data_IF_388299828752
#
_entry.id   IF_388299828752
#
_cell.length_a   1.000
_cell.length_b   1.000
_cell.length_c   1.000
_cell.angle_alpha   90.00
_cell.angle_beta   90.00
_cell.angle_gamma   90.00
#
_symmetry.space_group_name_H-M   'P 1'
#
loop_
_entity.id
_entity.type
_entity.pdbx_description
1 polymer ?
#
# COMPACT_ATOMS: atom_id res chain seq x y z
N UNK A 1 -48.92 -47.14 2.30
CA UNK A 1 -49.14 -46.61 1.03
C UNK A 1 -48.16 -45.33 0.85
N UNK A 2 -46.96 -45.80 0.15
CA UNK A 2 -45.99 -45.06 0.41
C UNK A 2 -46.11 -43.04 -0.34
N UNK A 3 -44.93 -42.52 0.62
CA UNK A 3 -45.38 -41.47 -0.05
C UNK A 3 -44.10 -40.87 -0.23
N UNK A 4 -43.90 -40.68 -1.23
CA UNK A 4 -43.11 -38.82 -2.43
C UNK A 4 -42.46 -38.65 -1.26
N UNK A 5 -41.43 -38.37 -0.62
CA UNK A 5 -40.56 -38.16 -0.09
C UNK A 5 -38.83 -37.93 -0.51
N UNK A 6 -38.49 -38.91 -1.21
CA UNK A 6 -37.16 -39.28 -1.80
C UNK A 6 -36.81 -38.17 -3.40
N UNK A 7 -37.47 -38.28 -3.76
CA UNK A 7 -37.03 -37.22 -5.58
C UNK A 7 -36.80 -36.32 -5.21
N UNK A 8 -36.84 -35.31 -3.95
CA UNK A 8 -36.94 -33.32 -3.96
C UNK A 8 -35.36 -32.83 -3.80
N UNK A 9 -34.71 -33.78 -2.90
CA UNK A 9 -33.21 -33.72 -2.73
C UNK A 9 -32.31 -33.74 -3.41
N UNK A 10 -32.31 -34.49 -4.68
CA UNK A 10 -31.59 -34.24 -5.65
C UNK A 10 -31.38 -33.00 -6.87
N UNK A 11 -32.22 -32.16 -6.28
CA UNK A 11 -32.53 -31.07 -7.70
C UNK A 11 -31.71 -29.69 -6.96
N UNK A 12 -31.55 -29.64 -6.07
CA UNK A 12 -31.44 -28.38 -5.07
C UNK A 12 -29.72 -28.06 -4.95
N UNK A 13 -28.91 -29.02 -5.20
CA UNK A 13 -27.33 -29.11 -5.21
C UNK A 13 -26.85 -29.06 -6.29
N UNK A 14 -27.37 -28.69 -7.50
CA UNK A 14 -26.30 -28.47 -8.69
C UNK A 14 -26.96 -27.20 -9.19
N UNK A 15 -26.90 -26.16 -8.88
CA UNK A 15 -27.32 -24.63 -9.33
C UNK A 15 -26.94 -23.57 -8.10
N UNK A 16 -25.23 -23.86 -7.96
CA UNK A 16 -24.43 -22.67 -7.43
C UNK A 16 -23.25 -22.93 -7.76
N UNK A 17 -22.61 -23.00 -9.07
CA UNK A 17 -21.38 -23.29 -9.26
C UNK A 17 -21.23 -22.19 -10.68
N UNK A 18 -22.56 -21.61 -10.87
CA UNK A 18 -21.93 -20.41 -11.61
C UNK A 18 -21.27 -19.18 -11.00
N UNK A 19 -19.77 -19.69 -11.85
CA UNK A 19 -18.87 -17.95 -11.21
C UNK A 19 -19.51 -17.16 -11.85
N UNK A 20 -20.37 -16.17 -11.19
CA UNK A 20 -20.89 -14.95 -11.73
C UNK A 20 -19.45 -14.39 -11.91
N UNK A 21 -18.88 -14.50 -13.26
CA UNK A 21 -17.78 -13.52 -13.96
C UNK A 21 -18.42 -11.88 -13.40
N UNK A 22 -18.00 -11.18 -12.43
CA UNK A 22 -18.77 -10.33 -12.21
C UNK A 22 -18.31 -9.26 -13.44
N UNK A 23 -19.11 -8.51 -13.79
CA UNK A 23 -18.86 -7.70 -15.42
C UNK A 23 -17.93 -6.97 -14.96
N UNK A 24 -16.55 -6.79 -16.13
CA UNK A 24 -15.76 -5.50 -15.82
C UNK A 24 -16.29 -4.61 -14.71
N UNK A 25 -15.53 -3.96 -14.08
CA UNK A 25 -15.88 -2.49 -13.09
C UNK A 25 -14.92 -1.55 -13.77
N UNK A 26 -15.21 -0.29 -14.33
CA UNK A 26 -14.36 0.92 -14.66
C UNK A 26 -14.11 1.36 -14.01
N UNK A 27 -12.78 1.70 -13.49
CA UNK A 27 -12.04 2.59 -12.44
C UNK A 27 -11.06 4.01 -13.09
N UNK A 28 -11.14 5.26 -12.50
CA UNK A 28 -10.15 6.06 -13.07
C UNK A 28 -9.05 6.14 -11.81
N UNK A 29 -9.00 5.30 -10.48
CA UNK A 29 -8.02 5.57 -9.58
C UNK A 29 -8.23 4.56 -9.08
N UNK A 30 -6.80 4.01 -8.84
CA UNK A 30 -6.21 2.71 -8.56
C UNK A 30 -7.27 2.36 -6.82
N UNK A 31 -6.86 4.02 -6.08
CA UNK A 31 -7.15 3.56 -4.45
C UNK A 31 -8.36 2.90 -4.41
N UNK A 32 -9.56 3.68 -5.62
CA UNK A 32 -11.09 3.11 -5.46
C UNK A 32 -11.22 1.90 -5.84
N UNK A 33 -10.37 1.07 -6.51
CA UNK A 33 -10.24 -0.25 -7.21
C UNK A 33 -9.96 -0.86 -6.11
N UNK A 34 -9.08 -0.35 -5.18
CA UNK A 34 -8.39 -1.43 -4.37
C UNK A 34 -9.65 -1.60 -2.88
N UNK A 35 -9.99 -0.35 -2.88
CA UNK A 35 -11.07 0.03 -1.62
C UNK A 35 -12.74 -1.21 -1.60
N UNK A 36 -12.84 -1.09 -3.15
CA UNK A 36 -14.19 -2.04 -3.69
C UNK A 36 -13.69 -3.48 -3.40
N UNK A 37 -12.09 -4.07 -3.57
CA UNK A 37 -12.30 -5.42 -3.09
C UNK A 37 -12.59 -5.88 -1.93
N UNK A 38 -12.56 -4.63 -0.98
CA UNK A 38 -13.35 -5.00 0.49
C UNK A 38 -12.15 -5.56 1.36
N UNK A 39 -12.32 -5.81 2.69
CA UNK A 39 -10.82 -6.47 3.80
C UNK A 39 -9.91 -5.55 3.88
N UNK A 40 -10.18 -4.60 3.60
CA UNK A 40 -8.76 -3.60 4.04
C UNK A 40 -8.24 -3.61 4.99
N UNK A 41 -6.71 -3.55 5.22
CA UNK A 41 -6.24 -3.33 6.70
C UNK A 41 -6.80 -2.21 6.94
N UNK A 42 -6.11 -1.35 6.58
CA UNK A 42 -6.71 0.60 6.45
C UNK A 42 -7.67 0.85 5.81
N UNK A 43 -9.19 1.16 6.48
CA UNK A 43 -10.30 1.21 5.71
C UNK A 43 -10.56 2.68 5.31
N UNK A 44 -9.97 3.34 6.60
CA UNK A 44 -9.99 4.81 6.80
C UNK A 44 -9.80 5.91 5.57
N UNK A 45 -8.99 7.17 6.16
CA UNK A 45 -8.83 8.13 5.43
C UNK A 45 -6.90 8.78 5.78
N UNK A 46 -6.47 9.09 5.17
CA UNK A 46 -4.85 8.89 5.62
C UNK A 46 -4.17 10.20 6.61
N UNK A 47 -3.48 9.95 7.06
CA UNK A 47 -2.74 11.27 7.60
C UNK A 47 -1.83 11.60 7.02
N UNK A 48 -1.50 12.96 6.11
CA UNK A 48 -0.68 13.72 5.27
C UNK A 48 0.44 13.95 6.64
N UNK A 49 1.90 13.70 6.44
CA UNK A 49 2.75 13.86 7.52
C UNK A 49 3.65 15.36 6.58
N UNK A 50 3.99 15.70 7.81
CA UNK A 50 4.61 17.74 7.57
C UNK A 50 5.95 17.05 7.35
N UNK A 51 6.49 17.86 6.56
CA UNK A 51 8.17 18.00 6.39
C UNK A 51 8.86 19.01 7.05
N UNK A 52 9.29 18.96 8.03
CA UNK A 52 10.38 20.28 8.91
C UNK A 52 11.68 19.58 8.31
N UNK A 53 12.36 20.27 7.00
CA UNK A 53 13.64 20.29 6.97
C UNK A 53 14.21 21.89 7.09
N UNK A 54 15.56 21.14 7.60
CA UNK A 54 16.63 22.16 7.93
C UNK A 54 17.25 22.56 6.90
N UNK A 55 18.19 23.61 5.97
CA UNK A 55 18.80 23.51 5.02
C UNK A 55 19.89 22.57 4.09
N UNK A 56 20.13 21.81 5.31
CA UNK A 56 20.64 20.26 4.84
C UNK A 56 19.45 19.14 4.46
N UNK A 57 19.51 18.37 3.36
CA UNK A 57 19.03 17.04 3.15
C UNK A 57 18.82 16.15 4.26
N UNK A 58 20.04 15.62 5.13
CA UNK A 58 20.43 15.27 5.75
C UNK A 58 19.79 14.97 7.03
N UNK A 59 18.84 16.40 7.27
CA UNK A 59 17.95 16.48 8.24
C UNK A 59 16.31 16.85 7.98
N UNK A 60 16.24 15.97 6.75
CA UNK A 60 14.75 16.31 6.38
C UNK A 60 13.78 14.96 7.00
N UNK A 61 12.83 15.46 7.89
CA UNK A 61 12.09 14.16 8.29
C UNK A 61 10.53 14.40 8.28
N UNK A 62 9.77 13.31 7.84
CA UNK A 62 8.39 13.86 7.93
C UNK A 62 8.08 13.02 9.16
N UNK A 63 6.89 13.83 9.80
CA UNK A 63 6.53 14.05 11.02
C UNK A 63 5.18 13.70 11.04
N UNK A 64 3.90 13.65 11.99
CA UNK A 64 2.68 13.86 12.42
C UNK A 64 2.95 15.05 13.36
N UNK A 65 4.09 15.38 14.39
CA UNK A 65 3.82 16.50 15.51
C UNK A 65 5.65 16.77 15.77
N UNK A 66 5.81 17.86 16.25
CA UNK A 66 7.38 18.36 16.69
C UNK A 66 7.51 17.29 17.54
N UNK A 67 6.73 16.80 18.62
CA UNK A 67 7.65 15.86 19.45
C UNK A 67 8.36 14.22 18.74
N UNK A 68 7.78 14.20 17.81
CA UNK A 68 8.79 13.24 16.69
C UNK A 68 9.86 13.83 16.34
N UNK A 69 9.95 14.55 15.50
CA UNK A 69 11.23 15.22 15.10
C UNK A 69 12.05 15.16 16.26
N UNK A 70 11.62 16.16 17.55
CA UNK A 70 12.50 15.74 18.77
C UNK A 70 12.86 14.80 18.57
N UNK A 71 12.37 13.68 18.80
CA UNK A 71 12.77 12.35 19.98
C UNK A 71 13.63 11.76 18.12
N UNK A 72 13.39 11.99 17.20
CA UNK A 72 14.49 11.69 16.16
C UNK A 72 15.90 11.89 15.88
N UNK A 73 16.00 13.53 16.37
CA UNK A 73 17.01 14.53 16.53
C UNK A 73 17.55 15.05 18.10
N UNK A 74 18.06 14.71 18.54
CA UNK A 74 18.74 14.85 19.74
C UNK A 74 19.12 16.43 20.26
N UNK A 75 19.42 16.92 18.78
CA UNK A 75 19.87 18.64 18.67
C UNK A 75 19.29 19.10 18.19
N UNK A 76 18.72 20.58 18.84
CA UNK A 76 17.97 21.57 18.11
C UNK A 76 19.19 22.59 16.36
N UNK A 77 19.10 21.50 15.62
CA UNK A 77 19.49 22.24 14.17
C UNK A 77 18.38 22.36 13.41
N UNK A 78 17.21 22.52 13.64
CA UNK A 78 15.88 22.99 13.64
C UNK A 78 15.37 24.11 13.11
N UNK A 79 15.12 25.03 12.06
CA UNK A 79 15.10 26.36 11.86
C UNK A 79 13.62 26.47 11.96
N UNK A 80 13.08 27.17 13.10
CA UNK A 80 11.71 27.21 13.67
C UNK A 80 10.47 26.59 13.26
N UNK A 81 10.11 25.55 13.54
CA UNK A 81 8.47 25.18 13.34
C UNK A 81 7.47 26.16 13.31
N UNK A 82 7.10 26.78 12.33
CA UNK A 82 5.91 27.09 11.93
C UNK A 82 4.24 25.73 11.97
N UNK A 83 3.23 25.55 12.49
CA UNK A 83 2.26 25.27 12.06
C UNK A 83 2.75 23.89 12.42
N UNK A 84 3.37 22.86 13.17
CA UNK A 84 3.52 21.89 13.68
C UNK A 84 3.08 21.71 15.20
N UNK A 85 1.92 21.21 15.54
CA UNK A 85 1.61 20.37 16.89
C UNK A 85 2.61 19.89 17.81
N UNK A 86 2.57 20.12 18.83
CA UNK A 86 3.44 19.76 20.05
C UNK A 86 3.17 18.03 20.39
N UNK A 87 1.79 17.91 20.12
CA UNK A 87 0.54 16.89 19.92
C UNK A 87 0.06 16.78 18.84
N UNK A 88 0.28 15.34 18.25
CA UNK A 88 -0.69 14.94 16.81
C UNK A 88 -2.31 15.12 17.27
N UNK A 89 -2.90 15.15 16.51
CA UNK A 89 -4.51 15.23 16.85
C UNK A 89 -4.78 13.70 17.12
N UNK A 90 -6.20 14.37 18.29
CA UNK A 90 -6.16 12.74 18.47
C UNK A 90 -6.74 12.18 17.17
N UNK A 91 -6.18 10.41 17.11
CA UNK A 91 -6.51 9.63 16.16
C UNK A 91 -5.03 9.69 15.31
N UNK A 92 -4.47 10.39 15.32
CA UNK A 92 -3.23 10.55 14.12
C UNK A 92 -2.07 9.78 14.63
N UNK A 93 -1.55 8.97 14.14
CA UNK A 93 -0.64 7.90 14.10
C UNK A 93 0.88 8.81 15.10
N UNK A 94 1.59 8.95 15.54
CA UNK A 94 2.45 9.26 16.21
C UNK A 94 3.98 8.94 15.89
N UNK A 95 3.88 8.97 14.34
CA UNK A 95 5.03 8.52 13.23
C UNK A 95 5.89 9.86 12.42
N UNK A 96 7.18 9.56 12.78
CA UNK A 96 8.37 9.67 11.99
C UNK A 96 9.12 9.02 11.03
N UNK A 97 9.67 9.71 9.57
CA UNK A 97 9.94 9.33 8.78
C UNK A 97 11.28 9.74 8.10
N UNK A 98 12.53 9.17 8.20
CA UNK A 98 13.44 10.11 7.24
C UNK A 98 14.19 9.85 6.30
N UNK A 99 13.64 8.62 5.65
CA UNK A 99 14.29 7.90 4.43
C UNK A 99 15.04 6.83 4.81
N UNK A 100 15.58 6.48 5.60
CA UNK A 100 16.20 5.43 6.65
C UNK A 100 15.47 4.36 7.84
N UNK A 101 14.99 5.62 8.44
CA UNK A 101 13.91 4.17 9.36
C UNK A 101 12.56 4.85 9.54
N UNK A 102 11.60 4.13 10.29
CA UNK A 102 10.18 4.21 10.42
C UNK A 102 10.48 5.01 11.88
N UNK A 103 10.00 5.58 12.57
CA UNK A 103 9.35 5.58 14.30
C UNK A 103 8.24 5.65 14.00
N UNK A 104 7.46 4.77 15.03
CA UNK A 104 6.24 4.49 15.75
C UNK A 104 5.74 4.70 17.23
N UNK A 105 5.83 6.21 17.97
CA UNK A 105 5.85 6.54 19.25
C UNK A 105 7.41 6.69 19.90
N UNK A 106 8.01 5.67 19.94
CA UNK A 106 9.31 5.62 20.79
C UNK A 106 10.19 3.97 20.00
N UNK A 107 9.40 3.75 18.98
CA UNK A 107 10.21 2.41 18.66
C UNK A 107 10.55 2.86 17.13
N UNK A 108 11.95 2.60 16.95
CA UNK A 108 12.87 2.78 15.56
C UNK A 108 12.65 1.71 14.37
N UNK A 109 12.40 1.60 13.31
CA UNK A 109 12.53 0.38 12.58
C UNK A 109 13.17 1.04 11.60
N UNK A 110 14.99 0.25 11.48
CA UNK A 110 15.78 1.08 10.15
C UNK A 110 15.06 -0.09 8.99
N UNK A 111 14.97 0.84 8.05
CA UNK A 111 14.87 -0.09 6.74
C UNK A 111 16.06 -0.91 6.10
N UNK A 112 17.42 -0.70 6.65
CA UNK A 112 18.16 -1.76 6.26
C UNK A 112 17.55 -3.52 6.99
N UNK A 113 16.99 -3.15 8.30
CA UNK A 113 16.46 -4.35 8.05
C UNK A 113 15.04 -5.06 7.93
N UNK A 114 14.61 -3.74 7.17
CA UNK A 114 13.19 -4.24 6.48
C UNK A 114 13.15 -5.93 5.89
N UNK A 115 11.80 -6.27 5.76
CA UNK A 115 11.62 -7.78 5.03
C UNK A 115 11.64 -6.77 3.43
N UNK A 116 11.86 -7.21 2.70
CA UNK A 116 11.48 -6.63 1.05
C UNK A 116 10.33 -7.31 0.49
N UNK A 117 9.18 -7.22 0.21
CA UNK A 117 8.29 -7.90 -0.75
C UNK A 117 8.20 -7.82 -1.85
N UNK A 118 9.11 -7.38 -2.79
CA UNK A 118 9.16 -6.88 -4.28
C UNK A 118 10.31 -7.64 -4.85
N UNK A 119 10.08 -7.77 -6.52
CA UNK A 119 11.37 -8.94 -6.58
C UNK A 119 12.81 -8.31 -6.76
N UNK A 120 12.49 -6.94 -6.90
CA UNK A 120 13.68 -6.12 -7.06
C UNK A 120 14.57 -5.49 -5.57
N UNK A 121 15.21 -5.34 -4.70
CA UNK A 121 15.68 -4.68 -3.80
C UNK A 121 16.08 -3.54 -4.62
N UNK A 122 15.33 -2.30 -3.79
CA UNK A 122 15.72 -0.82 -4.43
C UNK A 122 17.66 -0.75 -4.46
N UNK A 123 17.78 -0.62 -6.01
CA UNK A 123 19.43 -0.69 -6.55
C UNK A 123 20.24 0.35 -5.67
N UNK A 124 19.67 1.29 -4.55
CA UNK A 124 20.41 2.02 -3.45
C UNK A 124 20.05 1.24 -2.40
N UNK A 125 20.78 0.26 -1.59
CA UNK A 125 20.54 -0.53 -0.64
C UNK A 125 19.55 0.34 0.40
N UNK A 126 18.23 -0.33 0.88
CA UNK A 126 17.31 0.31 2.21
C UNK A 126 16.88 1.10 2.37
N UNK A 127 17.48 2.49 1.62
CA UNK A 127 17.47 4.27 1.97
C UNK A 127 16.65 4.49 0.92
N UNK A 128 15.77 5.67 1.41
CA UNK A 128 14.55 6.41 0.66
C UNK A 128 15.08 7.66 0.10
N UNK A 129 15.71 8.17 -0.63
CA UNK A 129 16.60 9.98 -0.44
C UNK A 129 15.40 10.99 0.09
N UNK A 130 15.02 11.36 1.06
CA UNK A 130 14.53 12.50 1.31
C UNK A 130 14.24 13.83 0.16
N UNK A 131 15.57 14.04 -0.39
CA UNK A 131 15.57 15.13 -1.49
C UNK A 131 14.45 14.41 -2.82
N UNK A 132 14.39 13.18 -3.06
CA UNK A 132 13.25 12.73 -3.94
C UNK A 132 12.03 12.29 -3.41
N UNK A 133 11.20 12.63 -2.31
CA UNK A 133 10.31 12.34 -1.16
C UNK A 133 9.50 13.55 -1.89
N UNK A 134 8.20 13.56 -2.60
CA UNK A 134 6.92 14.95 -2.54
C UNK A 134 5.99 14.87 -1.30
N UNK A 135 5.49 13.72 -1.11
CA UNK A 135 4.69 13.68 0.42
C UNK A 135 4.51 12.33 1.16
N UNK A 136 4.53 12.51 2.06
CA UNK A 136 4.41 10.91 2.86
C UNK A 136 3.05 11.05 3.59
N UNK A 137 2.39 9.82 3.48
CA UNK A 137 0.48 9.65 4.32
C UNK A 137 1.01 8.66 5.06
N UNK A 138 0.52 8.67 6.29
CA UNK A 138 0.73 7.62 7.89
C UNK A 138 -0.76 6.93 8.04
N UNK A 139 -1.17 5.90 8.03
CA UNK A 139 -2.15 5.12 8.17
C UNK A 139 -2.16 4.17 9.06
N UNK A 140 -2.96 4.41 9.80
CA UNK A 140 -3.27 2.98 10.79
C UNK A 140 -4.32 2.49 11.22
N UNK A 141 -3.78 1.30 11.78
CA UNK A 141 -5.28 0.60 12.55
C UNK A 141 -4.84 -0.11 13.37
N UNK A 142 -4.87 0.04 14.77
CA UNK A 142 -4.50 -0.82 15.59
C UNK A 142 -2.70 -0.66 15.77
N UNK A 143 -2.13 -1.61 15.77
CA UNK A 143 -0.82 -1.54 16.45
C UNK A 143 -0.24 -1.49 14.87
N UNK A 144 -0.94 -1.79 13.48
CA UNK A 144 -0.67 -1.73 12.48
C UNK A 144 -0.30 -0.27 11.46
N UNK A 145 0.76 0.21 11.09
CA UNK A 145 1.50 1.57 10.60
C UNK A 145 2.02 1.11 9.11
N UNK A 146 1.18 1.88 8.06
CA UNK A 146 1.52 2.20 7.29
C UNK A 146 2.12 3.55 6.21
N UNK A 147 3.08 3.56 5.58
CA UNK A 147 3.10 4.82 5.24
C UNK A 147 3.19 5.03 3.54
N UNK A 148 2.34 5.89 2.73
CA UNK A 148 2.66 6.32 1.52
C UNK A 148 3.84 6.83 1.04
N UNK A 149 4.49 6.46 0.76
CA UNK A 149 6.19 7.70 0.16
C UNK A 149 6.02 7.54 -1.26
N UNK A 150 5.59 9.09 -1.83
CA UNK A 150 5.34 9.54 -3.17
C UNK A 150 6.71 10.18 -3.54
N UNK A 151 6.81 9.91 -4.86
CA UNK A 151 8.22 10.33 -5.03
C UNK A 151 8.23 11.76 -5.98
N UNK A 152 8.77 12.90 -6.28
CA UNK A 152 9.01 13.66 -7.57
C UNK A 152 9.75 13.09 -8.36
N UNK A 153 8.97 13.43 -9.69
CA UNK A 153 9.73 13.58 -10.76
C UNK A 153 8.65 13.03 -12.11
N UNK A 154 9.17 12.63 -12.88
CA UNK A 154 8.76 11.84 -14.01
C UNK A 154 8.28 10.35 -14.49
N UNK A 155 7.37 9.91 -15.68
CA UNK A 155 7.76 8.47 -15.46
C UNK A 155 7.08 7.80 -14.42
N UNK A 156 8.04 6.41 -14.40
CA UNK A 156 7.62 5.91 -13.11
C UNK A 156 7.73 6.23 -11.78
N UNK A 157 8.35 7.16 -11.74
CA UNK A 157 8.61 7.70 -9.93
C UNK A 157 7.50 8.32 -9.39
N UNK A 158 6.68 8.89 -10.35
CA UNK A 158 5.48 9.52 -9.93
C UNK A 158 4.46 8.70 -10.26
N UNK A 159 4.26 7.16 -10.96
CA UNK A 159 3.36 6.31 -11.39
C UNK A 159 3.58 5.46 -10.23
N UNK A 160 4.26 5.02 -9.26
CA UNK A 160 4.41 3.93 -8.23
C UNK A 160 4.42 4.73 -7.08
N UNK A 161 3.33 4.39 -5.84
CA UNK A 161 3.99 4.37 -4.55
C UNK A 161 5.03 3.64 -3.79
N UNK A 162 6.06 3.89 -3.37
CA UNK A 162 6.51 3.35 -2.17
C UNK A 162 6.26 3.06 -0.94
N UNK A 163 5.37 1.91 -0.70
CA UNK A 163 4.86 1.67 0.72
C UNK A 163 5.65 0.98 1.38
N UNK A 164 5.40 1.52 2.87
CA UNK A 164 6.25 0.95 4.14
C UNK A 164 5.25 0.44 4.92
N UNK A 165 4.75 -1.25 5.42
CA UNK A 165 3.96 -1.49 6.45
C UNK A 165 4.67 -1.77 7.86
N UNK A 166 4.31 -1.44 8.60
CA UNK A 166 4.90 -1.94 10.09
C UNK A 166 3.26 -2.67 10.59
N UNK A 167 3.84 -4.28 10.88
CA UNK A 167 2.64 -4.85 11.27
C UNK A 167 3.22 -5.94 12.36
N UNK A 168 2.41 -6.49 13.12
CA UNK A 168 3.10 -7.69 14.11
C UNK A 168 4.62 -7.55 14.71
N UNK A 169 4.83 -6.09 14.88
CA UNK A 169 6.55 -6.23 15.04
C UNK A 169 7.65 -6.61 13.53
N UNK A 170 6.97 -6.32 12.55
CA UNK A 170 8.02 -5.97 11.04
C UNK A 170 7.32 -4.84 10.66
N UNK A 171 8.88 -4.46 10.08
CA UNK A 171 8.98 -3.31 9.22
C UNK A 171 9.44 -3.96 7.78
N UNK A 172 8.29 -4.08 6.86
CA UNK A 172 8.08 -4.24 5.29
C UNK A 172 8.22 -3.55 4.30
N UNK A 173 8.67 -3.78 3.26
CA UNK A 173 8.97 -2.52 1.98
C UNK A 173 8.49 -3.65 1.04
N UNK A 174 6.99 -2.86 0.35
CA UNK A 174 6.09 -3.39 -0.37
C UNK A 174 6.76 -3.30 -1.72
N UNK A 175 6.38 -4.47 -2.69
CA UNK A 175 6.94 -3.66 -4.17
C UNK A 175 6.13 -2.35 -4.76
N UNK A 176 6.56 -2.10 -5.74
CA UNK A 176 5.50 -0.24 -6.26
C UNK A 176 4.71 -1.01 -6.44
N UNK A 177 3.72 0.11 -5.93
CA UNK A 177 2.10 -0.32 -5.96
C UNK A 177 1.89 0.84 -7.09
N UNK A 178 0.64 0.64 -7.48
CA UNK A 178 -0.49 1.57 -8.61
C UNK A 178 -1.03 2.17 -7.52
N UNK A 179 -0.93 2.75 -6.55
CA UNK A 179 -1.74 2.41 -5.27
C UNK A 179 -1.07 3.23 -3.79
N UNK A 180 -1.73 2.66 -2.73
CA UNK A 180 -1.29 2.99 -1.51
C UNK A 180 -1.92 2.30 -0.44
N UNK A 181 -1.95 2.45 0.88
CA UNK A 181 -1.73 1.80 1.87
C UNK A 181 -3.10 0.93 1.63
N UNK A 182 -4.02 1.45 0.92
CA UNK A 182 -5.57 0.87 0.59
C UNK A 182 -5.67 -0.49 0.09
N UNK A 183 -4.63 -1.11 -0.52
CA UNK A 183 -3.98 -1.94 -1.15
C UNK A 183 -4.05 -2.60 -0.44
N UNK A 184 -3.28 -2.74 0.93
CA UNK A 184 -3.23 -3.81 1.67
C UNK A 184 -4.51 -4.46 2.22
N UNK A 185 -4.64 -6.04 2.48
CA UNK A 185 -5.68 -6.07 2.94
C UNK A 185 -5.67 -7.06 3.90
N UNK A 186 -6.19 -7.56 4.96
CA UNK A 186 -6.31 -8.24 5.95
C UNK A 186 -6.24 -10.02 5.64
N UNK A 187 -5.23 -10.70 5.98
CA UNK A 187 -5.32 -12.08 5.71
C UNK A 187 -5.52 -13.04 7.38
N UNK A 188 -6.06 -14.42 6.61
CA UNK A 188 -5.63 -15.15 8.04
C UNK A 188 -5.13 -15.29 9.09
N UNK A 189 -5.12 -15.63 10.64
CA UNK A 189 -3.96 -15.86 11.22
C UNK A 189 -3.04 -14.29 11.48
N UNK A 190 -4.00 -13.42 11.28
CA UNK A 190 -3.29 -11.77 11.81
C UNK A 190 -2.18 -11.30 10.68
N UNK A 191 -2.42 -12.32 9.35
CA UNK A 191 -1.19 -11.94 8.44
C UNK A 191 -2.33 -10.46 7.43
N UNK A 192 -1.32 -10.18 6.73
CA UNK A 192 -1.55 -9.32 5.35
C UNK A 192 -1.51 -9.73 4.10
N UNK A 193 -2.08 -9.51 2.95
CA UNK A 193 -2.04 -9.98 2.12
C UNK A 193 -1.51 -8.37 1.17
N UNK A 194 -1.08 -7.96 0.04
CA UNK A 194 -0.46 -7.04 -1.08
C UNK A 194 -0.93 -7.44 -2.55
N UNK A 195 -1.25 -6.83 -3.20
CA UNK A 195 -0.78 -6.64 -4.54
C UNK A 195 0.66 -6.93 -5.02
N UNK A 196 0.68 -7.79 -5.99
CA UNK A 196 1.76 -7.37 -7.15
C UNK A 196 1.80 -7.28 -8.53
N UNK A 197 2.54 -6.47 -9.24
CA UNK A 197 1.35 -5.68 -10.26
C UNK A 197 2.80 -7.00 -11.54
N UNK A 198 1.96 -6.67 -12.53
CA UNK A 198 2.43 -7.22 -14.12
C UNK A 198 2.34 -6.80 -14.72
N UNK A 199 2.83 -6.03 -16.24
CA UNK A 199 2.42 -5.54 -16.95
C UNK A 199 2.13 -6.62 -18.02
N UNK A 200 0.73 -6.32 -18.91
CA UNK A 200 0.37 -7.23 -19.92
C UNK A 200 0.75 -6.36 -21.12
N UNK A 201 0.92 -7.10 -22.12
CA UNK A 201 1.02 -6.74 -23.45
C UNK A 201 2.30 -7.14 -24.16
N UNK A 202 2.58 -7.05 -25.56
CA UNK A 202 4.26 -7.51 -26.11
C UNK A 202 5.08 -6.57 -25.36
N UNK A 203 5.07 -5.26 -25.90
CA UNK A 203 5.72 -4.38 -25.36
C UNK A 203 6.16 -3.96 -23.39
N UNK A 204 4.90 -4.70 -22.74
CA UNK A 204 5.58 -4.63 -21.25
C UNK A 204 5.84 -3.09 -20.45
N UNK A 205 5.87 -2.67 -19.78
CA UNK A 205 6.27 -1.39 -19.56
C UNK A 205 5.73 0.04 -20.15
N UNK A 206 6.71 -0.55 -21.40
CA UNK A 206 6.75 0.66 -22.87
C UNK A 206 5.24 1.43 -23.37
N UNK A 207 4.48 0.22 -23.53
CA UNK A 207 3.01 0.20 -23.95
C UNK A 207 2.28 -1.19 -23.52
N UNK A 208 1.97 -1.04 -22.03
CA UNK A 208 1.18 -1.72 -21.33
C UNK A 208 -0.58 -1.75 -21.90
N UNK A 209 -0.78 -3.27 -21.94
CA UNK A 209 -2.90 -3.07 -22.91
C UNK A 209 -3.08 -3.42 -21.34
N UNK A 210 -2.95 -3.84 -20.03
CA UNK A 210 -3.14 -3.90 -18.95
C UNK A 210 -2.09 -3.87 -17.51
N UNK A 211 -2.76 -5.17 -16.65
CA UNK A 211 -2.30 -5.44 -15.62
C UNK A 211 -2.49 -6.69 -15.06
N UNK A 212 -1.72 -7.85 -14.95
CA UNK A 212 -1.88 -8.43 -13.55
C UNK A 212 -1.59 -7.95 -12.39
N UNK A 213 -2.46 -8.33 -11.66
CA UNK A 213 -2.69 -8.44 -10.18
C UNK A 213 -2.72 -9.13 -9.40
N UNK A 214 -1.57 -10.16 -9.06
CA UNK A 214 -1.70 -10.89 -7.79
C UNK A 214 -1.40 -10.56 -6.40
N UNK A 215 -2.48 -10.87 -5.61
CA UNK A 215 -2.27 -10.49 -4.42
C UNK A 215 -2.25 -11.93 -3.63
N UNK A 216 -0.70 -11.70 -2.95
CA UNK A 216 0.22 -12.29 -2.50
C UNK A 216 0.02 -11.89 -0.46
N UNK A 217 0.34 -13.30 -0.02
CA UNK A 217 0.53 -13.10 1.40
C UNK A 217 1.49 -12.65 2.19
N UNK A 218 1.71 -11.96 2.58
CA UNK A 218 2.66 -11.86 3.99
C UNK A 218 3.76 -12.76 3.66
N UNK A 219 3.88 -14.31 3.46
CA UNK A 219 5.02 -14.57 3.09
C UNK A 219 5.84 -14.49 1.68
N UNK A 220 5.05 -13.49 0.61
CA UNK A 220 5.76 -13.34 -0.65
C UNK A 220 5.60 -14.26 -1.67
N UNK A 221 4.59 -15.44 -1.35
CA UNK A 221 4.86 -16.30 -2.19
C UNK A 221 3.67 -17.07 -2.41
N UNK A 222 2.52 -17.34 -1.90
CA UNK A 222 1.51 -17.64 -1.63
C UNK A 222 0.17 -17.03 -1.94
N UNK A 223 -0.21 -16.75 -3.20
CA UNK A 223 -1.29 -15.85 -4.22
C UNK A 223 -2.61 -16.42 -3.80
N UNK A 224 -3.38 -15.38 -3.47
CA UNK A 224 -4.86 -16.01 -2.77
C UNK A 224 -5.95 -15.43 -3.79
N UNK A 225 -5.56 -14.10 -4.44
CA UNK A 225 -6.39 -13.95 -5.19
C UNK A 225 -5.37 -13.20 -6.74
N UNK A 226 -6.02 -13.52 -7.89
CA UNK A 226 -5.70 -12.35 -9.01
C UNK A 226 -6.82 -11.61 -9.72
N UNK A 227 -6.09 -11.05 -10.27
CA UNK A 227 -6.90 -9.73 -10.65
C UNK A 227 -7.01 -9.56 -11.86
N UNK A 228 -7.36 -8.96 -13.32
CA UNK A 228 -6.98 -8.50 -14.73
C UNK A 228 -7.51 -7.47 -15.02
N UNK A 229 -6.38 -6.07 -14.92
CA UNK A 229 -6.80 -4.83 -15.14
C UNK A 229 -6.77 -4.40 -16.82
N UNK A 230 -7.79 -3.82 -17.34
CA UNK A 230 -6.92 -3.75 -19.06
C UNK A 230 -7.29 -2.14 -19.05
N UNK A 231 -6.07 -1.38 -19.72
CA UNK A 231 -6.53 0.06 -19.50
C UNK A 231 -7.09 0.60 -20.71
N UNK A 232 -8.39 1.59 -20.29
CA UNK A 232 -8.95 2.29 -21.17
C UNK A 232 -8.82 3.12 -22.43
N UNK A 233 -7.14 3.14 -22.39
CA UNK A 233 -5.86 3.92 -22.96
C UNK A 233 -5.02 3.16 -22.62
N UNK A 234 -3.92 3.32 -23.50
CA UNK A 234 -2.34 2.41 -22.96
C UNK A 234 -1.55 3.18 -23.03
N UNK A 235 -2.12 4.71 -23.22
CA UNK A 235 -1.21 5.99 -22.63
C UNK A 235 -1.42 6.93 -21.34
N UNK A 236 -2.54 6.10 -20.68
CA UNK A 236 -3.40 6.49 -19.69
C UNK A 236 -3.48 5.10 -18.66
N UNK A 237 -2.44 4.56 -17.61
CA UNK A 237 -2.52 3.45 -16.96
C UNK A 237 -3.50 4.10 -15.80
N UNK A 238 -4.29 5.26 -15.47
CA UNK A 238 -5.24 5.45 -14.39
C UNK A 238 -6.11 4.87 -14.51
N UNK A 239 -6.76 4.77 -16.38
CA UNK A 239 -8.23 4.42 -16.45
C UNK A 239 -8.22 3.10 -16.79
N UNK A 240 -8.55 2.29 -15.93
CA UNK A 240 -9.35 1.16 -16.20
C UNK A 240 -10.02 0.41 -16.02
N UNK A 241 -10.27 -1.48 -16.37
CA UNK A 241 -11.77 -1.85 -16.07
C UNK A 241 -11.24 -3.14 -15.36
N UNK A 242 -11.40 -3.55 -14.16
CA UNK A 242 -10.93 -4.97 -13.19
C UNK A 242 -12.25 -6.04 -13.37
N UNK A 243 -11.32 -7.28 -14.00
CA UNK A 243 -12.31 -8.52 -13.81
C UNK A 243 -11.42 -9.30 -12.75
N UNK A 244 -11.85 -10.26 -12.16
CA UNK A 244 -11.25 -11.21 -11.10
C UNK A 244 -10.46 -12.42 -12.04
N UNK A 245 -9.68 -12.82 -12.26
CA UNK A 245 -9.42 -13.59 -12.94
C UNK A 245 -9.53 -15.20 -12.16
N UNK A 246 -10.19 -16.54 -12.96
CA UNK A 246 -10.44 -17.52 -11.99
C UNK A 246 -9.40 -18.41 -11.73
#
# INVERSE_FOLDING_TARGET
>A
MIPLHRALVGLVSVVLSAAAHAAPVPFTDYAESYRSLGGNLFPDAGTPLALPCAESPRHCIWVTSMRQALRRYDRPLWTTPGDLAMSPPKGTPDVAFDGEAVMVGARRWPLGSAVSLGAERPANGSHIHPERVADVTAWQRGSSVCLDVRHAGSGASVRYTTVLLLHADRLYILPPLFGNCAAVREAPRGGFSYPSNTYLGAEQENHPTGLQVDYLLSDGSTRIARYLLRFSDPGDPYGFEASLDP
#
